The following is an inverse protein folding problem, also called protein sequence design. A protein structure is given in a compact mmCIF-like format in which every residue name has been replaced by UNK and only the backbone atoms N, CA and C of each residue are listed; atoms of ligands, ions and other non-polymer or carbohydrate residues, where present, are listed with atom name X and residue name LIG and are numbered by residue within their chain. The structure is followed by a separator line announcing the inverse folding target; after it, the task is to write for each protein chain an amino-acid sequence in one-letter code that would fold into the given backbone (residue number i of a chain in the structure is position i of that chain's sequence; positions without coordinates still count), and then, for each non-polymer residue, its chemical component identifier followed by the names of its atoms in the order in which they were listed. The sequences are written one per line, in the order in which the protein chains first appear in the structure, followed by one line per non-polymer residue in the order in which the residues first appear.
data_IF_788200296479
#
_entry.id   IF_788200296479
#
_cell.length_a   1.000
_cell.length_b   1.000
_cell.length_c   1.000
_cell.angle_alpha   90.00
_cell.angle_beta   90.00
_cell.angle_gamma   90.00
#
_symmetry.space_group_name_H-M   'P 1'
#
loop_
_entity.id
_entity.type
_entity.pdbx_description
1 polymer ?
#
# COMPACT_ATOMS: atom_id res chain seq x y z
N UNK A 1 -6.85 -10.03 32.54
CA UNK A 1 -6.07 -9.07 31.46
C UNK A 1 -5.12 -9.55 31.06
N UNK A 2 -4.84 -9.52 29.70
CA UNK A 2 -3.66 -10.14 29.30
C UNK A 2 -2.73 -9.37 29.04
N UNK A 3 -1.28 -9.02 29.07
CA UNK A 3 -0.48 -8.22 29.32
C UNK A 3 -0.47 -7.54 27.64
N UNK A 4 -0.20 -6.10 27.83
CA UNK A 4 0.23 -5.68 26.41
C UNK A 4 1.01 -6.31 25.67
N UNK A 5 2.23 -6.52 26.14
CA UNK A 5 3.21 -7.41 25.66
C UNK A 5 2.92 -8.69 24.88
N UNK A 6 2.12 -9.55 25.92
CA UNK A 6 1.52 -10.76 25.58
C UNK A 6 0.99 -10.76 24.52
N UNK A 7 -0.11 -9.71 24.44
CA UNK A 7 -0.76 -8.93 22.91
C UNK A 7 0.10 -9.06 21.84
N UNK A 8 1.31 -8.18 21.81
CA UNK A 8 2.32 -8.11 20.76
C UNK A 8 2.82 -9.16 20.75
N UNK A 9 3.49 -10.25 21.60
CA UNK A 9 3.86 -10.96 20.81
C UNK A 9 3.18 -12.18 20.23
N UNK A 10 1.60 -12.49 20.23
CA UNK A 10 1.36 -13.14 19.61
C UNK A 10 0.72 -12.53 18.45
N UNK A 11 0.70 -10.99 18.22
CA UNK A 11 0.13 -10.73 17.03
C UNK A 11 1.71 -11.13 16.26
N UNK A 12 2.88 -10.75 16.55
CA UNK A 12 3.66 -10.73 16.11
C UNK A 12 4.37 -12.24 15.74
N UNK A 13 4.08 -13.16 16.52
CA UNK A 13 3.87 -14.77 16.09
C UNK A 13 3.09 -14.78 14.63
N UNK A 14 1.81 -14.63 15.06
CA UNK A 14 0.67 -14.82 13.85
C UNK A 14 1.21 -14.09 12.80
N UNK A 15 1.84 -12.87 12.51
CA UNK A 15 2.18 -12.12 11.73
C UNK A 15 3.39 -13.11 11.00
N UNK A 16 4.75 -13.33 11.50
CA UNK A 16 5.32 -14.44 10.76
C UNK A 16 4.99 -15.76 10.47
N UNK A 17 3.92 -16.38 11.40
CA UNK A 17 3.25 -17.51 10.58
C UNK A 17 2.45 -17.27 9.44
N UNK A 18 1.84 -16.16 9.25
CA UNK A 18 1.13 -15.98 8.02
C UNK A 18 2.30 -15.72 6.91
N UNK A 19 3.46 -15.07 7.20
CA UNK A 19 4.22 -14.56 6.42
C UNK A 19 4.95 -15.68 5.81
N UNK A 20 5.78 -16.67 6.58
CA UNK A 20 5.96 -18.08 6.38
C UNK A 20 4.61 -19.13 5.60
N UNK A 21 3.71 -18.77 6.03
CA UNK A 21 2.83 -19.55 5.43
C UNK A 21 2.67 -19.11 3.87
N UNK A 22 2.76 -17.76 3.64
CA UNK A 22 2.57 -17.22 2.07
C UNK A 22 3.95 -17.46 1.23
N UNK A 23 4.97 -17.41 2.45
CA UNK A 23 6.11 -17.61 1.16
C UNK A 23 6.28 -18.14 0.73
N UNK A 24 6.23 -19.70 1.63
CA UNK A 24 5.82 -20.91 1.34
C UNK A 24 5.24 -21.10 0.26
N UNK A 25 4.22 -20.81 0.41
CA UNK A 25 2.42 -21.07 -1.00
C UNK A 25 3.14 -20.60 -1.97
N UNK A 26 3.71 -19.49 -2.13
CA UNK A 26 4.25 -18.41 -3.51
C UNK A 26 6.02 -19.62 -3.78
N UNK A 27 6.64 -19.81 -3.01
CA UNK A 27 7.32 -20.54 -3.40
C UNK A 27 7.00 -22.34 -3.97
N UNK A 28 6.01 -22.78 -3.75
CA UNK A 28 5.36 -24.06 -3.87
C UNK A 28 4.90 -23.78 -5.20
N UNK A 29 4.04 -22.90 -5.56
CA UNK A 29 3.67 -22.47 -6.71
C UNK A 29 4.54 -21.93 -8.05
N UNK A 30 5.00 -21.36 -7.85
CA UNK A 30 6.58 -21.13 -8.44
C UNK A 30 7.43 -22.44 -8.73
N UNK A 31 7.34 -22.90 -7.89
CA UNK A 31 8.14 -24.82 -8.51
C UNK A 31 6.83 -25.64 -9.12
N UNK A 32 5.96 -25.72 -8.86
CA UNK A 32 4.84 -26.18 -9.49
C UNK A 32 4.82 -25.61 -11.50
N UNK A 33 4.73 -24.38 -11.68
CA UNK A 33 4.98 -23.92 -12.89
C UNK A 33 6.68 -24.15 -13.29
N UNK A 34 7.18 -24.65 -12.99
CA UNK A 34 9.10 -24.84 -13.64
C UNK A 34 9.25 -23.95 -13.18
N UNK A 35 8.89 -22.71 -12.42
CA UNK A 35 9.83 -21.45 -11.87
C UNK A 35 11.39 -22.26 -11.60
N UNK A 36 12.21 -21.83 -11.97
CA UNK A 36 13.93 -21.74 -11.95
C UNK A 36 14.45 -20.52 -11.03
N UNK A 37 15.78 -20.56 -10.93
CA UNK A 37 16.40 -19.19 -10.62
C UNK A 37 16.31 -18.29 -11.49
N UNK A 38 15.69 -16.77 -10.90
CA UNK A 38 15.66 -15.88 -11.37
C UNK A 38 16.58 -15.36 -11.72
N UNK A 39 16.82 -15.34 -13.08
CA UNK A 39 18.13 -14.44 -14.09
C UNK A 39 17.79 -13.08 -13.58
N UNK A 40 19.29 -12.18 -13.86
CA UNK A 40 19.81 -10.81 -13.29
C UNK A 40 18.45 -9.68 -13.83
N UNK A 41 17.90 -10.57 -14.83
CA UNK A 41 16.72 -9.13 -15.92
C UNK A 41 15.96 -9.62 -15.15
N UNK A 42 15.50 -10.62 -14.16
CA UNK A 42 14.54 -10.73 -13.65
C UNK A 42 14.58 -10.05 -12.19
N UNK A 43 15.43 -10.21 -11.20
CA UNK A 43 15.86 -9.09 -10.28
C UNK A 43 15.89 -7.64 -10.67
N UNK A 44 16.37 -7.31 -11.84
CA UNK A 44 16.59 -5.76 -12.11
C UNK A 44 14.91 -5.62 -12.52
N UNK A 45 14.26 -6.20 -13.05
CA UNK A 45 12.77 -5.85 -13.40
C UNK A 45 11.87 -5.91 -12.01
N UNK A 46 11.87 -7.00 -11.41
CA UNK A 46 11.18 -6.89 -9.59
C UNK A 46 11.96 -5.44 -8.92
N UNK A 47 13.13 -4.98 -8.98
CA UNK A 47 13.35 -4.10 -7.95
C UNK A 47 12.94 -2.84 -8.44
N UNK A 48 12.91 -2.82 -10.22
CA UNK A 48 12.62 -1.63 -10.45
C UNK A 48 10.61 -1.55 -10.37
N UNK A 49 10.36 -2.54 -10.30
CA UNK A 49 8.89 -2.64 -10.23
C UNK A 49 8.65 -2.08 -8.75
N UNK A 50 9.55 -2.57 -8.09
CA UNK A 50 8.65 -2.22 -6.41
C UNK A 50 9.47 -0.92 -6.33
N UNK A 51 10.75 0.02 -6.84
CA UNK A 51 11.22 1.06 -6.53
C UNK A 51 10.18 1.82 -7.10
N UNK A 52 9.57 1.85 -8.54
CA UNK A 52 8.88 2.54 -9.43
C UNK A 52 7.60 2.53 -8.75
N UNK A 53 6.89 1.60 -8.25
CA UNK A 53 5.51 1.80 -7.27
C UNK A 53 5.32 2.56 -5.72
N UNK A 54 6.82 2.18 -5.16
CA UNK A 54 6.84 2.90 -3.97
C UNK A 54 7.20 4.82 -4.48
N UNK A 55 8.14 4.66 -5.01
CA UNK A 55 8.60 6.13 -5.91
C UNK A 55 6.61 7.46 -6.40
N UNK A 56 6.20 6.24 -6.91
CA UNK A 56 4.82 6.49 -7.73
C UNK A 56 3.98 6.59 -6.56
N UNK A 57 3.26 5.63 -5.39
CA UNK A 57 2.98 6.79 -3.95
C UNK A 57 3.81 7.55 -3.63
N UNK A 58 4.57 7.85 -3.06
CA UNK A 58 5.53 8.93 -2.89
C UNK A 58 5.20 10.38 -3.32
N UNK A 59 5.19 9.84 -5.01
CA UNK A 59 5.08 11.14 -5.67
C UNK A 59 3.45 11.82 -5.52
N UNK A 60 2.39 10.34 -5.87
CA UNK A 60 1.30 11.22 -5.34
C UNK A 60 0.97 11.53 -4.39
N UNK A 61 1.37 11.23 -3.23
CA UNK A 61 1.25 11.64 -1.94
C UNK A 61 1.65 13.24 -1.79
N UNK A 62 3.00 13.40 -2.51
CA UNK A 62 3.46 14.48 -2.42
C UNK A 62 2.54 15.84 -2.91
N UNK A 63 2.08 15.25 -4.54
CA UNK A 63 1.19 16.17 -5.39
C UNK A 63 0.17 16.12 -4.57
N UNK A 64 -0.78 15.31 -3.67
CA UNK A 64 -1.90 15.67 -3.05
C UNK A 64 -1.82 16.51 -1.57
N UNK A 65 -0.56 16.36 -1.08
CA UNK A 65 -0.41 17.40 -0.24
C UNK A 65 0.19 19.22 -1.05
N UNK A 66 0.60 18.94 -1.92
CA UNK A 66 0.95 20.40 -2.60
C UNK A 66 -0.89 21.09 -3.14
N UNK A 67 -1.32 19.97 -3.71
CA UNK A 67 -2.74 20.22 -4.01
C UNK A 67 -3.90 21.54 -2.84
N UNK A 68 -3.43 20.52 -1.92
CA UNK A 68 -4.14 21.02 -0.89
C UNK A 68 -3.49 21.97 -0.13
N UNK A 69 -2.11 22.10 -0.46
CA UNK A 69 -1.40 23.69 0.45
C UNK A 69 -1.43 25.06 -0.78
N UNK A 70 -1.90 24.49 -2.13
CA UNK A 70 -2.21 25.71 -3.34
C UNK A 70 -3.67 26.01 -3.15
N UNK A 71 -4.44 25.37 -2.72
CA UNK A 71 -6.25 25.44 -2.20
C UNK A 71 -6.73 24.91 -4.03
N UNK A 72 -6.05 23.82 -4.47
CA UNK A 72 -6.79 23.39 -5.74
C UNK A 72 -7.68 22.69 -5.35
N UNK A 73 -8.17 21.85 -4.03
CA UNK A 73 -8.79 21.23 -3.86
C UNK A 73 -10.37 22.25 -3.63
N UNK A 74 -10.09 23.19 -2.76
CA UNK A 74 -10.76 24.27 -2.38
C UNK A 74 -11.68 25.01 -3.60
N UNK A 75 -11.15 25.14 -4.64
CA UNK A 75 -11.65 25.83 -5.97
C UNK A 75 -12.38 24.55 -6.75
N UNK A 76 -12.85 23.14 -6.31
CA UNK A 76 -13.29 22.49 -6.94
C UNK A 76 -15.03 22.45 -6.72
N UNK A 77 -15.73 22.73 -8.09
CA UNK A 77 -16.98 22.91 -8.35
C UNK A 77 -17.86 22.03 -7.47
N UNK A 78 -18.82 22.25 -6.53
CA UNK A 78 -19.31 20.75 -5.41
C UNK A 78 -20.80 21.20 -5.42
N UNK A 79 -20.96 21.90 -6.70
CA UNK A 79 -22.56 21.97 -7.20
C UNK A 79 -23.72 20.60 -6.81
N UNK A 80 -22.70 19.54 -7.22
CA UNK A 80 -23.61 18.48 -7.23
C UNK A 80 -23.20 17.54 -5.95
N UNK A 81 -22.54 17.77 -5.27
CA UNK A 81 -22.60 17.21 -4.05
C UNK A 81 -23.38 17.04 -2.96
N UNK A 82 -23.74 15.40 -2.84
CA UNK A 82 -25.08 15.11 -2.29
C UNK A 82 -25.51 14.92 -0.87
N UNK A 83 -24.30 15.42 -0.60
CA UNK A 83 -24.34 15.87 1.03
C UNK A 83 -24.19 17.44 1.53
N UNK A 84 -23.91 18.14 0.65
CA UNK A 84 -23.83 19.29 0.71
C UNK A 84 -25.62 20.12 1.60
N UNK A 85 -25.19 20.76 2.63
CA UNK A 85 -26.50 21.25 3.32
C UNK A 85 -26.43 22.88 2.04
N UNK A 86 -27.65 23.44 1.27
CA UNK A 86 -27.73 24.35 0.53
C UNK A 86 -27.99 25.81 1.17
N UNK A 87 -27.59 25.32 2.33
CA UNK A 87 -27.26 26.94 3.70
C UNK A 87 -25.83 27.17 3.67
N UNK A 88 -25.32 26.36 3.20
CA UNK A 88 -23.44 27.18 3.79
C UNK A 88 -22.95 28.56 3.16
N UNK A 89 -23.68 28.43 1.72
CA UNK A 89 -23.11 29.90 1.24
C UNK A 89 -23.69 31.25 1.62
N UNK A 90 -24.28 31.21 2.62
CA UNK A 90 -24.93 32.73 3.69
C UNK A 90 -24.17 33.53 4.50
#
# INVERSE_FOLDING_TARGET
MTSPLVRFLLNLILALLVAAAATWGLAAVWRAIGGGDLNVHGWIAMSLGVLGTVGLAWVLMALAFKSHREGWDDRVDNTFDPGRDPGDDS
#
